data_IF_882052067298
#
_entry.id   IF_882052067298
#
_cell.length_a   1.000
_cell.length_b   1.000
_cell.length_c   1.000
_cell.angle_alpha   90.00
_cell.angle_beta   90.00
_cell.angle_gamma   90.00
#
_symmetry.space_group_name_H-M   'P 1'
#
loop_
_entity.id
_entity.type
_entity.pdbx_description
1 polymer ?
#
# COMPACT_ATOMS: atom_id res chain seq x y z
N UNK A 1 -16.78 1.91 3.12
CA UNK A 1 -15.76 1.64 3.91
C UNK A 1 -14.95 1.05 3.36
N UNK A 2 -13.52 2.19 3.39
CA UNK A 2 -12.52 1.60 2.70
C UNK A 2 -11.63 0.66 3.63
N UNK A 3 -10.92 -0.61 2.65
CA UNK A 3 -9.83 -1.44 3.21
C UNK A 3 -8.36 -0.97 3.11
N UNK A 4 -7.62 -0.54 3.52
CA UNK A 4 -6.22 -0.39 3.41
C UNK A 4 -5.24 -1.62 3.67
N UNK A 5 -4.65 -2.29 2.62
CA UNK A 5 -3.29 -3.36 2.63
C UNK A 5 -2.01 -2.70 2.64
N UNK A 6 -1.56 -2.70 3.37
CA UNK A 6 0.09 -1.98 3.53
C UNK A 6 0.92 -3.42 3.92
N UNK A 7 1.94 -3.35 2.85
CA UNK A 7 3.15 -4.24 3.02
C UNK A 7 4.40 -3.90 3.07
N UNK A 8 5.31 -4.74 3.73
CA UNK A 8 6.17 -4.16 4.57
C UNK A 8 7.62 -4.99 4.42
N UNK A 9 7.29 -6.27 3.90
CA UNK A 9 8.91 -7.14 3.52
C UNK A 9 8.96 -7.12 2.37
N UNK A 10 8.29 -7.58 1.77
CA UNK A 10 8.60 -7.90 0.07
C UNK A 10 7.88 -7.53 -0.84
N UNK A 11 8.82 -6.12 -1.66
CA UNK A 11 7.97 -5.18 -2.08
C UNK A 11 7.84 -5.95 -3.68
N UNK A 12 8.20 -6.69 -4.19
CA UNK A 12 8.33 -7.74 -5.05
C UNK A 12 6.46 -8.56 -5.15
N UNK A 13 6.89 -9.17 -4.06
CA UNK A 13 5.28 -9.71 -3.46
C UNK A 13 3.90 -9.33 -3.49
N UNK A 14 4.45 -7.89 -2.53
CA UNK A 14 3.22 -6.88 -2.61
C UNK A 14 2.90 -6.60 -4.10
N UNK A 15 3.43 -5.67 -4.83
CA UNK A 15 3.44 -5.99 -6.18
C UNK A 15 2.71 -6.54 -6.93
N UNK A 16 3.45 -7.76 -6.93
CA UNK A 16 2.44 -8.81 -7.90
C UNK A 16 1.71 -9.38 -7.31
N UNK A 17 1.11 -9.28 -5.63
CA UNK A 17 -0.23 -9.21 -5.35
C UNK A 17 -1.35 -8.61 -5.64
N UNK A 18 -0.84 -7.43 -5.13
CA UNK A 18 -1.82 -6.62 -6.16
C UNK A 18 -2.13 -6.16 -7.31
N UNK A 19 -1.27 -6.52 -7.93
CA UNK A 19 -1.44 -6.75 -9.48
C UNK A 19 -2.58 -7.50 -10.13
N UNK A 20 -2.64 -8.84 -9.46
CA UNK A 20 -3.04 -9.79 -9.44
C UNK A 20 -4.64 -10.30 -8.80
N UNK A 21 -4.62 -8.90 -7.76
CA UNK A 21 -6.38 -8.38 -7.53
C UNK A 21 -6.75 -7.76 -8.23
N UNK A 22 -5.88 -6.50 -9.22
CA UNK A 22 -6.27 -5.44 -9.66
C UNK A 22 -6.80 -5.95 -11.18
N UNK A 23 -6.53 -7.45 -11.49
CA UNK A 23 -6.32 -8.04 -12.77
C UNK A 23 -5.89 -7.31 -13.78
N UNK A 24 -4.50 -6.86 -13.23
CA UNK A 24 -3.71 -5.80 -13.71
C UNK A 24 -2.17 -6.47 -14.51
N UNK A 25 -1.69 -6.15 -15.79
CA UNK A 25 -0.50 -6.81 -15.95
C UNK A 25 0.62 -6.33 -14.99
N UNK A 26 1.04 -7.40 -14.45
CA UNK A 26 2.86 -6.82 -13.92
C UNK A 26 3.61 -5.74 -14.76
N UNK A 27 4.01 -4.78 -13.77
CA UNK A 27 5.10 -4.06 -14.47
C UNK A 27 6.57 -4.96 -14.81
N UNK A 28 6.88 -4.84 -16.30
CA UNK A 28 8.13 -5.69 -16.62
C UNK A 28 9.48 -5.54 -16.18
N UNK A 29 9.14 -4.33 -15.40
CA UNK A 29 10.85 -3.66 -14.80
C UNK A 29 10.80 -2.69 -13.32
N UNK A 30 10.64 -4.04 -12.48
CA UNK A 30 10.19 -3.69 -11.16
C UNK A 30 11.72 -3.70 -10.29
N UNK A 31 12.93 -3.22 -10.81
CA UNK A 31 13.92 -2.85 -10.17
C UNK A 31 14.26 -1.59 -10.05
N UNK A 32 12.87 -0.64 -11.01
CA UNK A 32 13.13 1.07 -10.19
C UNK A 32 12.69 0.75 -9.05
N UNK A 33 10.97 0.09 -8.62
CA UNK A 33 10.95 -0.11 -7.79
C UNK A 33 11.59 -0.27 -6.11
N UNK A 34 11.90 -2.02 -6.59
CA UNK A 34 13.25 -2.03 -5.31
C UNK A 34 14.23 -1.06 -5.53
N UNK A 35 14.58 -0.35 -5.83
CA UNK A 35 15.47 0.48 -5.63
C UNK A 35 15.38 1.59 -4.65
N UNK A 36 13.92 2.48 -5.59
CA UNK A 36 12.95 3.39 -4.45
C UNK A 36 12.83 2.85 -3.70
N UNK A 37 12.77 1.77 -2.83
CA UNK A 37 11.53 1.01 -2.02
C UNK A 37 12.80 1.05 -1.01
N UNK A 38 13.86 0.86 -1.04
CA UNK A 38 14.67 0.81 0.14
C UNK A 38 15.50 2.55 0.48
N UNK A 39 14.83 3.35 -0.24
CA UNK A 39 15.01 4.50 0.51
C UNK A 39 14.07 5.11 1.39
N UNK A 40 14.60 5.57 2.56
CA UNK A 40 13.96 6.00 3.66
C UNK A 40 12.66 6.89 3.49
N UNK A 41 11.41 5.82 3.86
CA UNK A 41 10.10 7.25 4.41
C UNK A 41 9.59 7.14 3.29
N UNK A 42 9.48 6.51 2.38
CA UNK A 42 8.92 6.52 0.70
C UNK A 42 7.22 5.40 1.17
N UNK A 43 5.84 5.73 0.94
CA UNK A 43 5.56 5.03 0.68
C UNK A 43 4.94 4.80 -0.75
N UNK A 44 4.40 3.93 -1.30
CA UNK A 44 4.46 3.42 -2.75
C UNK A 44 2.54 3.43 -2.99
N UNK A 45 1.85 4.01 -3.88
CA UNK A 45 0.35 3.73 -3.90
C UNK A 45 0.82 2.51 -5.21
N UNK A 46 -0.11 1.30 -4.89
CA UNK A 46 0.59 0.32 -6.19
C UNK A 46 -1.14 0.31 -6.91
N UNK A 47 -2.14 0.58 -6.17
CA UNK A 47 -3.77 1.12 -6.79
C UNK A 47 -4.38 1.23 -6.03
N UNK A 48 -5.90 0.80 -6.54
CA UNK A 48 -7.23 1.11 -5.84
C UNK A 48 -8.07 -0.22 -6.59
N UNK A 49 -8.66 -1.08 -5.87
CA UNK A 49 -9.44 -1.72 -6.44
C UNK A 49 -10.94 -0.91 -6.33
N UNK A 50 -11.67 -0.22 -7.17
CA UNK A 50 -13.07 0.63 -6.84
C UNK A 50 -14.18 -0.59 -6.71
N UNK A 51 -14.37 -1.56 -7.14
CA UNK A 51 -15.36 -2.64 -6.68
C UNK A 51 -15.90 -3.05 -5.30
N UNK A 52 -14.46 -3.27 -4.71
CA UNK A 52 -13.89 -3.78 -3.04
C UNK A 52 -13.89 -2.79 -2.79
N UNK A 53 -13.37 -1.11 -3.05
CA UNK A 53 -12.94 0.01 -1.74
C UNK A 53 -11.77 -1.01 -1.22
N UNK A 54 -10.67 -1.36 -1.94
CA UNK A 54 -9.60 -1.88 -1.88
C UNK A 54 -8.41 -0.85 -2.28
N UNK A 55 -7.49 -0.25 -1.25
CA UNK A 55 -6.65 0.37 -1.51
C UNK A 55 -5.31 -0.27 -1.32
N UNK A 56 -3.99 -0.24 -1.90
CA UNK A 56 -2.57 -1.56 -1.87
C UNK A 56 -1.53 -0.55 -1.59
N UNK A 57 -0.86 -0.17 -0.35
CA UNK A 57 0.10 0.66 -0.73
C UNK A 57 1.56 -0.31 0.42
N UNK A 58 2.36 0.11 -0.21
CA UNK A 58 3.68 -0.73 -0.02
C UNK A 58 4.20 0.56 0.82
N UNK A 59 4.70 0.42 2.33
CA UNK A 59 5.71 0.89 3.18
C UNK A 59 6.74 0.47 3.54
N UNK A 60 8.00 1.27 3.51
CA UNK A 60 9.35 1.35 4.76
C UNK A 60 9.00 1.02 5.97
N UNK A 61 9.83 -0.37 6.53
CA UNK A 61 9.58 -0.34 7.55
C UNK A 61 9.55 0.25 8.75
N UNK A 62 9.93 1.30 9.09
CA UNK A 62 10.80 2.56 10.24
C UNK A 62 9.48 3.36 10.55
N UNK A 63 8.61 3.67 9.77
CA UNK A 63 7.53 4.36 9.84
C UNK A 63 6.06 3.78 9.63
N UNK A 64 5.84 2.37 9.95
CA UNK A 64 4.63 2.24 9.94
C UNK A 64 3.23 2.89 10.91
N UNK A 65 3.52 3.11 12.22
CA UNK A 65 3.09 4.34 12.46
C UNK A 65 2.90 5.40 12.64
N UNK A 66 4.13 5.80 12.13
CA UNK A 66 3.64 7.12 11.19
C UNK A 66 2.36 7.14 10.41
N UNK A 67 2.48 6.30 9.10
CA UNK A 67 1.44 5.93 8.55
C UNK A 67 0.77 5.84 8.30
N UNK A 68 0.02 4.84 9.78
CA UNK A 68 -1.32 4.57 9.77
C UNK A 68 -1.86 5.71 11.18
N UNK A 69 -1.24 6.25 11.65
CA UNK A 69 -1.35 7.43 12.46
C UNK A 69 -1.89 8.81 11.47
N UNK A 70 -1.71 8.99 9.98
CA UNK A 70 -1.79 9.61 9.14
C UNK A 70 -3.06 9.21 8.24
N UNK A 71 -2.83 7.61 7.90
CA UNK A 71 -4.38 7.20 7.41
C UNK A 71 -5.53 7.47 8.51
N UNK A 72 -5.68 7.19 9.67
CA UNK A 72 -6.47 7.12 10.31
C UNK A 72 -6.79 8.69 10.40
N UNK A 73 -5.87 9.58 10.72
CA UNK A 73 -6.27 11.21 10.85
C UNK A 73 -7.07 11.72 9.60
N UNK A 74 -6.82 11.13 7.82
CA UNK A 74 -6.68 11.23 7.13
C UNK A 74 -9.03 10.68 7.18
N UNK A 75 -8.97 9.40 7.53
CA UNK A 75 -10.08 8.97 7.29
C UNK A 75 -11.30 9.87 8.51
N UNK A 76 -10.47 10.33 9.82
CA UNK A 76 -11.34 11.49 10.88
C UNK A 76 -11.79 12.61 9.64
N UNK A 77 -10.36 13.59 9.07
CA UNK A 77 -11.13 14.73 9.02
C UNK A 77 -12.12 14.38 7.04
N UNK A 78 -11.78 13.20 6.71
CA UNK A 78 -12.62 13.36 5.44
C UNK A 78 -14.24 12.18 5.92
N UNK A 79 -14.40 12.05 7.01
CA UNK A 79 -15.53 11.16 7.69
C UNK A 79 -15.83 10.06 6.93
N UNK A 80 -14.46 9.10 6.87
CA UNK A 80 -14.68 7.84 6.16
C UNK A 80 -14.66 6.76 7.49
N UNK A 81 -14.94 5.79 6.83
CA UNK A 81 -14.83 4.60 7.93
C UNK A 81 -13.64 3.73 7.19
N UNK A 82 -12.13 3.84 7.71
CA UNK A 82 -11.26 2.53 6.72
C UNK A 82 -10.38 1.60 7.70
N UNK A 83 -10.03 0.58 7.29
CA UNK A 83 -10.00 -0.69 8.01
C UNK A 83 -8.38 -1.05 7.60
N UNK A 84 -7.77 -0.90 8.45
CA UNK A 84 -5.89 -0.81 7.98
C UNK A 84 -5.76 -2.37 8.05
N UNK A 85 -4.85 -3.31 6.93
CA UNK A 85 -4.44 -4.67 7.06
C UNK A 85 -2.94 -4.76 7.20
N UNK A 86 -2.11 -4.71 8.25
CA UNK A 86 -0.94 -5.01 8.34
C UNK A 86 -0.23 -6.40 7.58
N UNK A 87 0.55 -6.44 6.32
CA UNK A 87 0.69 -7.74 6.30
C UNK A 87 2.43 -7.90 5.74
N UNK A 88 2.54 -7.85 6.85
CA UNK A 88 4.18 -8.40 7.70
C UNK A 88 5.16 -9.35 6.75
#
# INVERSE_FOLDING_TARGET
>A
MKIIYLYRRNAYAAIMAAYAHLKLNAPKNLDYVRESYRKEGYFFYLGMDEDFNEVYLLYSERKGLILTNLLHGFAALYHQNIKIIDLN
#
